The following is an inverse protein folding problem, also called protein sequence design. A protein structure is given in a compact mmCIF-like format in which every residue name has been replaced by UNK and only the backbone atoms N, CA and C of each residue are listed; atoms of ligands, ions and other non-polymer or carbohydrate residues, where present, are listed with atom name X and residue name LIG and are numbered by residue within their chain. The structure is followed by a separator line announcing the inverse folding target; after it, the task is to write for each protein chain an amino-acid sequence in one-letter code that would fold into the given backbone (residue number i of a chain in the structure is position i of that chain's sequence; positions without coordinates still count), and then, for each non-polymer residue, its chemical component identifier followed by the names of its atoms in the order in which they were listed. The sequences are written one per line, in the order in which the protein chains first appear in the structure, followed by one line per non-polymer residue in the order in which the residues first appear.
data_IF_492970125748
#
_entry.id   IF_492970125748
#
_cell.length_a   1.000
_cell.length_b   1.000
_cell.length_c   1.000
_cell.angle_alpha   90.00
_cell.angle_beta   90.00
_cell.angle_gamma   90.00
#
_symmetry.space_group_name_H-M   'P 1'
#
loop_
_entity.id
_entity.type
_entity.pdbx_description
1 polymer ?
#
# COMPACT_ATOMS: atom_id res chain seq x y z
N UNK A 1 11.88 45.69 3.88
CA UNK A 1 10.80 46.00 2.93
C UNK A 1 9.76 45.35 2.33
N UNK A 2 9.98 44.31 2.18
CA UNK A 2 8.99 42.76 1.89
C UNK A 2 8.08 42.91 2.43
N UNK A 3 7.84 43.03 3.76
CA UNK A 3 7.14 42.04 4.89
C UNK A 3 5.96 43.74 4.79
N UNK A 4 5.92 45.04 4.51
CA UNK A 4 4.91 45.90 4.64
C UNK A 4 4.19 45.92 3.38
N UNK A 5 4.69 45.29 2.19
CA UNK A 5 3.76 45.18 0.78
C UNK A 5 2.73 44.40 1.07
N UNK A 6 2.76 42.86 1.68
CA UNK A 6 2.26 41.78 2.03
C UNK A 6 1.08 42.12 2.67
N UNK A 7 1.17 43.63 3.43
CA UNK A 7 -0.16 43.90 4.43
C UNK A 7 -0.76 45.23 4.01
N UNK A 8 -0.64 45.58 2.47
CA UNK A 8 -1.02 46.91 1.73
C UNK A 8 -2.23 46.76 1.01
N UNK A 9 -2.13 45.07 0.44
CA UNK A 9 -2.99 44.45 -0.21
C UNK A 9 -3.15 42.90 0.22
N UNK A 10 -3.80 42.78 1.14
CA UNK A 10 -3.88 41.20 1.82
C UNK A 10 -4.67 39.96 0.80
N UNK A 11 -5.86 40.66 0.47
CA UNK A 11 -6.75 39.81 -0.47
C UNK A 11 -5.83 39.25 -1.49
N UNK A 12 -5.46 40.08 -2.35
CA UNK A 12 -4.55 39.80 -3.57
C UNK A 12 -3.10 38.69 -2.83
N UNK A 13 -2.36 38.55 -2.16
CA UNK A 13 -1.22 37.95 -1.40
C UNK A 13 -2.03 36.89 -0.80
N UNK A 14 -2.98 36.64 -0.19
CA UNK A 14 -3.63 35.57 0.25
C UNK A 14 -4.49 34.32 -0.87
N UNK A 15 -4.75 35.18 -1.69
CA UNK A 15 -5.05 33.87 -2.75
C UNK A 15 -4.22 33.45 -3.41
N UNK A 16 -2.28 34.27 -3.67
CA UNK A 16 -1.91 33.62 -4.18
C UNK A 16 -1.02 32.40 -3.35
N UNK A 17 -0.93 32.93 -2.02
CA UNK A 17 -0.69 31.79 -0.97
C UNK A 17 -1.41 30.70 -1.21
N UNK A 18 -2.45 30.56 -1.15
CA UNK A 18 -3.51 29.87 -1.36
C UNK A 18 -3.31 28.62 -2.55
N UNK A 19 -3.46 29.56 -3.66
CA UNK A 19 -3.05 28.63 -4.95
C UNK A 19 -1.63 27.86 -5.01
N UNK A 20 -0.46 28.51 -3.98
CA UNK A 20 0.81 28.18 -4.22
C UNK A 20 0.64 26.91 -3.15
N UNK A 21 -0.29 26.98 -2.46
CA UNK A 21 -0.30 25.79 -1.30
C UNK A 21 -0.81 24.49 -1.85
N UNK A 22 -1.65 24.94 -3.10
CA UNK A 22 -2.29 23.34 -3.53
C UNK A 22 -1.82 22.49 -4.12
N UNK A 23 -0.42 22.94 -4.53
CA UNK A 23 0.41 22.13 -5.31
C UNK A 23 1.30 21.02 -3.99
N UNK A 24 1.44 21.34 -3.08
CA UNK A 24 2.44 20.88 -1.90
C UNK A 24 0.91 20.22 -0.99
N UNK A 25 0.14 20.70 -0.56
CA UNK A 25 -0.70 19.56 -0.17
C UNK A 25 -1.17 18.97 -0.64
N UNK A 26 -1.69 18.44 -2.15
CA UNK A 26 -2.18 17.76 -3.03
C UNK A 26 -1.06 16.79 -2.73
N UNK A 27 0.08 16.76 -2.98
CA UNK A 27 1.44 15.91 -2.99
C UNK A 27 1.88 15.50 -1.71
N UNK A 28 1.74 16.25 -1.15
CA UNK A 28 1.73 15.68 0.82
C UNK A 28 0.62 14.28 1.25
N UNK A 29 -0.55 15.19 1.02
CA UNK A 29 -1.46 14.48 1.57
C UNK A 29 -1.67 13.34 0.93
N UNK A 30 -1.77 12.94 -0.42
CA UNK A 30 -1.85 11.74 -1.20
C UNK A 30 -0.61 11.21 -1.77
N UNK A 31 0.44 11.43 -1.43
CA UNK A 31 1.68 10.82 -1.47
C UNK A 31 2.18 9.75 0.04
N UNK A 32 1.60 10.45 1.21
CA UNK A 32 1.42 9.88 2.39
C UNK A 32 0.63 8.96 2.90
N UNK A 33 -0.87 9.22 1.77
CA UNK A 33 -1.81 8.40 2.27
C UNK A 33 -1.04 7.12 1.47
N UNK A 34 -0.90 6.92 -0.02
CA UNK A 34 -0.17 5.63 -0.77
C UNK A 34 1.02 5.57 -0.26
N UNK A 35 1.59 5.85 0.16
CA UNK A 35 2.86 5.21 0.91
C UNK A 35 2.64 4.25 2.01
N UNK A 36 1.68 5.08 3.23
CA UNK A 36 1.27 4.68 4.10
C UNK A 36 0.21 3.14 4.33
N UNK A 37 -1.04 3.43 2.87
CA UNK A 37 -1.25 1.99 2.56
C UNK A 37 -0.32 0.88 2.18
N UNK A 38 0.26 1.29 0.91
CA UNK A 38 1.53 0.46 0.58
C UNK A 38 2.47 0.03 1.65
N UNK A 39 2.82 0.40 2.96
CA UNK A 39 3.57 -0.71 3.93
C UNK A 39 2.94 -1.21 4.49
N UNK A 40 1.61 -0.49 4.49
CA UNK A 40 0.45 -1.83 5.01
C UNK A 40 0.36 -3.19 5.01
N UNK A 41 0.21 -2.92 3.49
CA UNK A 41 -0.16 -4.07 2.71
C UNK A 41 0.78 -4.82 2.25
N UNK A 42 2.10 -4.16 2.55
CA UNK A 42 3.89 -5.03 2.40
C UNK A 42 3.74 -5.89 3.49
N UNK A 43 3.76 -5.11 4.75
CA UNK A 43 4.05 -5.37 5.99
C UNK A 43 2.54 -7.02 5.95
N UNK A 44 1.73 -6.92 5.90
CA UNK A 44 0.96 -8.06 6.04
C UNK A 44 1.41 -9.15 4.91
N UNK A 45 1.67 -9.19 4.37
CA UNK A 45 2.52 -10.25 2.81
C UNK A 45 3.62 -10.73 3.71
N UNK A 46 4.46 -9.45 3.98
CA UNK A 46 6.09 -9.90 4.50
C UNK A 46 5.31 -11.23 5.82
N UNK A 47 4.59 -11.13 6.54
CA UNK A 47 4.56 -11.71 7.74
C UNK A 47 3.98 -13.13 7.56
N UNK A 48 3.19 -13.33 6.11
CA UNK A 48 2.98 -14.53 5.59
C UNK A 48 4.09 -15.64 4.86
N UNK A 49 5.19 -15.07 5.34
CA UNK A 49 6.57 -15.54 4.89
C UNK A 49 7.19 -15.17 3.58
N UNK A 50 8.17 -14.58 3.65
CA UNK A 50 8.90 -14.23 2.77
C UNK A 50 9.51 -14.82 1.78
N UNK A 51 9.93 -16.26 2.43
CA UNK A 51 10.78 -17.78 1.62
C UNK A 51 9.59 -18.62 1.39
N UNK A 52 8.53 -18.27 0.88
CA UNK A 52 7.32 -19.53 0.80
C UNK A 52 6.96 -18.91 -0.70
N UNK A 53 7.05 -20.10 -1.62
CA UNK A 53 6.56 -20.14 -2.88
C UNK A 53 5.38 -21.51 -2.74
N UNK A 54 4.27 -20.70 -3.86
CA UNK A 54 3.10 -22.04 -3.89
C UNK A 54 2.91 -22.16 -5.44
N UNK A 55 2.86 -23.34 -5.57
CA UNK A 55 2.67 -23.88 -7.02
C UNK A 55 1.07 -24.57 -7.09
N UNK A 56 0.52 -24.04 -7.92
CA UNK A 56 -0.67 -24.56 -8.10
C UNK A 56 -1.02 -25.40 -9.63
N UNK A 57 -1.44 -26.67 -9.47
CA UNK A 57 -1.72 -27.29 -11.07
C UNK A 57 -2.43 -26.42 -12.07
N UNK A 58 -1.76 -25.90 -13.44
CA UNK A 58 -2.52 -25.05 -14.44
C UNK A 58 -3.30 -26.46 -14.78
N UNK A 59 -5.28 -25.97 -15.57
CA UNK A 59 -5.51 -26.84 -15.78
C UNK A 59 -5.18 -28.46 -16.96
N UNK A 60 -5.63 -29.25 -16.41
CA UNK A 60 -4.83 -30.93 -16.75
C UNK A 60 -3.40 -31.22 -16.30
N UNK A 61 -2.96 -30.94 -15.46
CA UNK A 61 -1.85 -31.02 -14.94
C UNK A 61 -2.24 -31.12 -13.70
N UNK A 62 -1.43 -32.59 -13.08
CA UNK A 62 -1.84 -32.94 -11.33
C UNK A 62 -0.15 -33.45 -11.28
N UNK A 63 -0.15 -32.47 -9.84
CA UNK A 63 1.35 -32.64 -9.09
C UNK A 63 1.43 -34.10 -8.68
N UNK A 64 2.32 -35.16 -8.69
CA UNK A 64 3.14 -36.24 -8.54
C UNK A 64 3.77 -35.90 -7.73
N UNK A 65 4.85 -37.61 -6.78
CA UNK A 65 5.65 -37.38 -5.72
C UNK A 65 6.58 -37.39 -6.74
N UNK A 66 7.03 -37.91 -8.07
CA UNK A 66 7.76 -37.16 -8.88
C UNK A 66 8.41 -35.64 -9.24
N UNK A 67 7.55 -35.46 -9.33
CA UNK A 67 7.21 -33.33 -9.45
C UNK A 67 8.09 -32.97 -7.86
N UNK A 68 7.51 -33.67 -6.20
CA UNK A 68 7.53 -33.18 -5.34
C UNK A 68 9.16 -33.78 -5.16
N UNK A 69 9.80 -34.61 -5.13
CA UNK A 69 10.95 -35.22 -5.51
C UNK A 69 11.93 -34.03 -6.13
N UNK A 70 11.93 -33.42 -7.08
CA UNK A 70 12.48 -33.11 -8.44
C UNK A 70 12.34 -31.39 -7.86
N UNK A 71 11.18 -30.97 -7.13
CA UNK A 71 11.64 -29.65 -6.45
C UNK A 71 12.16 -29.74 -4.53
N UNK A 72 12.63 -31.31 -4.41
CA UNK A 72 13.11 -30.52 -3.16
C UNK A 72 14.29 -31.14 -3.52
N UNK A 73 14.65 -31.57 -4.63
CA UNK A 73 16.36 -31.81 -4.79
C UNK A 73 16.71 -30.29 -5.62
N UNK A 74 16.03 -29.42 -5.86
CA UNK A 74 16.67 -28.18 -6.14
C UNK A 74 17.20 -27.47 -5.22
N UNK A 75 18.66 -26.89 -5.20
CA UNK A 75 19.02 -25.99 -4.46
C UNK A 75 18.63 -24.95 -3.96
N UNK A 76 19.01 -24.35 -2.80
CA UNK A 76 18.07 -23.44 -2.17
C UNK A 76 16.67 -24.17 -1.07
N UNK A 77 15.89 -25.09 -1.79
CA UNK A 77 14.88 -25.41 -1.61
C UNK A 77 14.80 -25.93 0.12
N UNK A 78 14.46 -25.56 1.26
CA UNK A 78 14.81 -26.13 2.51
C UNK A 78 13.11 -27.63 2.96
N UNK A 79 12.45 -27.40 2.21
CA UNK A 79 11.50 -28.11 2.35
C UNK A 79 9.89 -27.81 1.24
N UNK A 80 9.62 -29.11 0.75
CA UNK A 80 8.46 -29.23 -0.24
C UNK A 80 7.53 -30.03 0.01
N UNK A 81 5.93 -29.34 0.55
CA UNK A 81 4.95 -30.23 0.72
C UNK A 81 3.76 -30.34 0.32
N UNK A 82 3.35 -31.41 -0.38
CA UNK A 82 1.71 -31.53 -0.98
C UNK A 82 0.63 -30.72 0.42
N UNK A 83 -0.08 -30.21 -0.57
CA UNK A 83 -1.35 -29.53 0.13
C UNK A 83 -2.35 -29.87 -0.75
N UNK A 84 -3.71 -29.44 0.22
CA UNK A 84 -5.07 -29.62 -0.64
C UNK A 84 -5.66 -28.43 0.16
N UNK A 85 -6.53 -28.11 -0.37
CA UNK A 85 -7.46 -26.39 -0.50
C UNK A 85 -8.62 -26.41 -0.81
N UNK A 86 -9.57 -26.37 -0.08
CA UNK A 86 -10.65 -26.11 -0.47
C UNK A 86 -11.84 -24.74 0.21
N UNK A 87 -12.56 -24.03 0.04
CA UNK A 87 -13.51 -23.21 0.50
C UNK A 87 -14.37 -23.66 0.91
N UNK A 88 -14.63 -23.33 1.87
CA UNK A 88 -16.13 -23.40 2.75
C UNK A 88 -16.97 -22.75 3.78
N UNK A 89 -17.61 -22.91 4.31
CA UNK A 89 -18.55 -22.04 4.87
C UNK A 89 -18.80 -22.57 6.76
N UNK A 90 -18.37 -21.69 7.42
CA UNK A 90 -18.69 -22.44 8.65
C UNK A 90 -19.76 -21.05 9.73
N UNK A 91 -20.68 -21.48 10.73
CA UNK A 91 -21.09 -20.68 11.48
C UNK A 91 -20.68 -20.25 12.36
N UNK A 92 -20.46 -19.26 13.08
CA UNK A 92 -20.17 -18.76 13.75
C UNK A 92 -20.81 -17.46 14.59
N UNK A 93 -21.10 -18.55 15.35
CA UNK A 93 -22.64 -17.33 16.23
C UNK A 93 -23.80 -17.24 15.49
N UNK A 94 -24.40 -16.32 15.07
CA UNK A 94 -25.50 -16.09 14.24
C UNK A 94 -25.21 -16.07 12.66
N UNK A 95 -23.84 -15.56 12.72
CA UNK A 95 -23.02 -15.29 10.75
C UNK A 95 -22.71 -16.79 10.58
N UNK A 96 -22.43 -16.70 9.21
CA UNK A 96 -21.92 -17.61 7.90
C UNK A 96 -20.73 -17.29 7.82
N UNK A 97 -19.29 -17.48 8.21
CA UNK A 97 -18.56 -16.94 7.55
C UNK A 97 -17.94 -17.99 6.12
N UNK A 98 -16.62 -17.60 5.48
CA UNK A 98 -16.17 -17.84 4.43
C UNK A 98 -14.88 -18.22 5.52
N UNK A 99 -14.48 -19.41 5.12
CA UNK A 99 -13.12 -20.12 5.62
C UNK A 99 -12.42 -21.04 4.34
N UNK A 100 -10.98 -20.86 4.77
CA UNK A 100 -10.10 -21.62 3.85
C UNK A 100 -9.64 -23.19 4.55
N UNK A 101 -10.08 -24.20 4.04
CA UNK A 101 -9.83 -25.43 4.74
C UNK A 101 -7.86 -25.69 3.62
N UNK A 102 -7.20 -25.67 4.82
CA UNK A 102 -6.07 -26.51 4.03
C UNK A 102 -5.36 -27.85 4.96
N UNK A 103 -5.66 -28.73 4.04
CA UNK A 103 -5.02 -30.00 4.79
C UNK A 103 -3.35 -30.28 4.01
N UNK A 104 -1.96 -29.56 5.20
CA UNK A 104 -0.53 -29.60 5.12
C UNK A 104 -0.41 -30.57 6.00
N UNK A 105 0.76 -30.28 6.21
CA UNK A 105 1.74 -30.45 7.33
C UNK A 105 1.61 -29.17 8.39
N UNK A 106 1.29 -29.50 9.16
CA UNK A 106 1.05 -28.00 9.96
C UNK A 106 2.00 -27.36 10.34
N UNK A 107 3.19 -28.01 10.63
CA UNK A 107 4.08 -27.77 11.24
C UNK A 107 5.56 -26.62 10.07
N UNK A 108 5.09 -26.94 8.91
CA UNK A 108 5.54 -26.31 7.80
C UNK A 108 5.09 -25.35 7.84
N UNK A 109 3.56 -24.61 8.28
CA UNK A 109 2.79 -23.24 8.34
C UNK A 109 3.88 -22.10 9.40
N UNK A 110 4.08 -23.29 10.62
CA UNK A 110 4.63 -22.02 11.78
C UNK A 110 5.87 -22.06 11.49
N UNK A 111 6.79 -23.29 10.58
CA UNK A 111 8.05 -22.83 10.05
C UNK A 111 7.88 -21.28 9.35
N UNK A 112 7.39 -21.32 8.29
CA UNK A 112 7.16 -20.58 7.01
C UNK A 112 6.78 -18.82 7.77
N UNK A 113 5.51 -18.67 8.76
CA UNK A 113 4.21 -18.05 8.87
C UNK A 113 5.35 -17.51 10.27
N UNK A 114 6.13 -15.96 10.12
CA UNK A 114 6.85 -15.88 11.47
C UNK A 114 5.50 -14.72 12.35
N UNK A 115 5.53 -15.19 13.39
CA UNK A 115 4.74 -14.30 14.40
C UNK A 115 3.45 -15.36 14.28
N UNK A 116 2.35 -16.56 13.72
CA UNK A 116 1.82 -17.42 14.28
C UNK A 116 1.73 -18.04 15.16
N UNK A 117 1.22 -18.05 16.21
CA UNK A 117 1.07 -18.55 17.50
C UNK A 117 -0.35 -19.06 18.16
N UNK A 118 0.14 -20.23 18.85
CA UNK A 118 -0.88 -21.01 19.11
C UNK A 118 -1.87 -19.97 20.77
N UNK A 119 -3.23 -19.62 20.50
CA UNK A 119 -3.73 -19.58 21.88
C UNK A 119 -3.93 -20.30 22.73
N UNK A 120 -4.57 -21.44 21.93
CA UNK A 120 -5.07 -22.62 23.09
C UNK A 120 -4.76 -23.94 22.43
N UNK A 121 -4.53 -24.88 22.92
CA UNK A 121 -4.22 -26.35 22.74
C UNK A 121 -3.09 -26.39 22.58
N UNK A 122 -2.71 -27.62 20.79
CA UNK A 122 -1.79 -28.06 20.71
C UNK A 122 -1.86 -28.23 18.84
N UNK A 123 -0.71 -28.21 18.46
CA UNK A 123 -0.62 -28.88 16.75
C UNK A 123 -0.76 -30.34 16.94
N UNK A 124 -2.25 -30.85 16.25
CA UNK A 124 -2.62 -32.45 15.65
C UNK A 124 -1.18 -32.95 15.28
N UNK A 125 -0.89 -34.45 15.62
CA UNK A 125 -0.32 -35.23 14.74
C UNK A 125 -0.50 -35.89 13.69
N UNK A 126 0.05 -35.89 12.78
CA UNK A 126 -0.32 -36.33 11.02
C UNK A 126 -1.33 -37.66 11.20
N UNK A 127 -1.18 -38.76 12.38
CA UNK A 127 -2.52 -39.42 12.78
C UNK A 127 -3.79 -39.12 12.88
N UNK A 128 -4.13 -37.91 13.40
CA UNK A 128 -5.11 -37.25 13.72
C UNK A 128 -6.09 -36.68 13.10
N UNK A 129 -6.14 -36.68 11.58
CA UNK A 129 -7.16 -36.61 10.85
C UNK A 129 -8.19 -35.67 11.17
N UNK A 130 -8.93 -36.23 11.83
CA UNK A 130 -10.28 -34.93 12.62
C UNK A 130 -10.13 -34.07 13.51
N UNK A 131 -8.70 -33.60 13.88
CA UNK A 131 -8.78 -32.77 14.46
C UNK A 131 -7.65 -31.76 13.39
N UNK A 132 -8.28 -30.29 14.22
CA UNK A 132 -8.19 -28.86 13.52
C UNK A 132 -7.44 -28.11 14.14
N UNK A 133 -6.58 -27.01 13.31
CA UNK A 133 -6.62 -25.63 14.10
C UNK A 133 -7.22 -25.12 13.56
N UNK A 134 -7.95 -23.75 14.39
CA UNK A 134 -8.93 -23.14 13.76
C UNK A 134 -8.31 -21.11 13.98
N UNK A 135 -8.64 -20.82 13.32
CA UNK A 135 -8.07 -19.54 13.22
C UNK A 135 -8.50 -18.88 14.14
N UNK A 136 -8.53 -17.33 14.38
CA UNK A 136 -9.17 -16.43 15.63
C UNK A 136 -10.68 -16.59 15.21
N UNK A 137 -10.90 -15.43 13.94
CA UNK A 137 -11.93 -15.35 13.67
C UNK A 137 -12.80 -16.53 13.62
N UNK A 138 -13.22 -17.52 13.40
CA UNK A 138 -13.72 -18.95 13.35
C UNK A 138 -14.09 -19.18 14.67
N UNK A 139 -12.90 -19.04 15.93
CA UNK A 139 -13.71 -19.28 17.26
C UNK A 139 -13.81 -18.01 18.04
N UNK A 140 -13.92 -16.80 17.31
CA UNK A 140 -14.34 -15.67 18.31
C UNK A 140 -15.44 -15.00 17.18
N UNK A 141 -16.80 -14.50 17.81
CA UNK A 141 -17.11 -13.73 16.97
C UNK A 141 -16.78 -12.65 17.07
N UNK A 142 -17.65 -11.31 16.13
CA UNK A 142 -17.02 -10.14 16.10
C UNK A 142 -16.72 -9.00 17.67
N UNK A 143 -17.79 -9.79 18.15
CA UNK A 143 -17.92 -9.16 19.95
C UNK A 143 -17.08 -9.72 20.82
N UNK A 144 -15.86 -10.40 20.21
CA UNK A 144 -14.63 -11.03 20.72
C UNK A 144 -14.92 -12.24 21.61
N UNK A 145 -16.68 -12.25 21.39
CA UNK A 145 -16.94 -13.84 22.49
C UNK A 145 -16.87 -15.05 21.87
N UNK A 146 -16.34 -16.21 22.79
CA UNK A 146 -15.61 -17.26 22.31
C UNK A 146 -17.09 -18.17 21.68
N UNK A 147 -17.23 -18.32 20.74
CA UNK A 147 -18.13 -19.49 19.92
C UNK A 147 -17.39 -21.04 20.06
N UNK A 148 -16.05 -21.19 19.60
CA UNK A 148 -15.76 -22.29 19.12
C UNK A 148 -14.34 -22.80 20.78
N UNK A 149 -14.29 -23.63 21.33
CA UNK A 149 -12.90 -23.67 22.07
C UNK A 149 -12.22 -25.06 21.83
N UNK A 150 -11.23 -25.49 22.51
CA UNK A 150 -11.00 -26.80 22.23
C UNK A 150 -11.62 -27.53 22.83
N UNK A 151 -11.38 -28.52 21.79
CA UNK A 151 -12.67 -29.99 22.41
C UNK A 151 -13.95 -29.82 21.38
N UNK A 152 -14.58 -28.25 21.43
CA UNK A 152 -15.19 -28.30 20.13
C UNK A 152 -15.52 -29.11 18.93
N UNK A 153 -16.74 -28.97 18.18
CA UNK A 153 -16.60 -29.78 16.84
C UNK A 153 -17.47 -28.45 15.85
N UNK A 154 -16.37 -28.14 15.19
CA UNK A 154 -16.58 -26.89 14.18
C UNK A 154 -17.44 -28.07 12.87
N UNK A 155 -18.36 -27.48 12.01
CA UNK A 155 -19.06 -28.20 10.97
C UNK A 155 -18.93 -27.65 9.91
N UNK A 156 -17.89 -27.80 8.56
CA UNK A 156 -17.61 -27.24 7.79
C UNK A 156 -18.80 -27.50 6.46
N UNK A 157 -19.06 -26.61 5.68
CA UNK A 157 -19.99 -26.93 4.60
C UNK A 157 -19.22 -26.35 3.47
N UNK A 158 -19.20 -27.01 2.22
CA UNK A 158 -18.37 -27.07 1.27
C UNK A 158 -19.11 -27.81 -0.09
N UNK A 159 -18.45 -26.85 -1.35
CA UNK A 159 -19.06 -27.37 -2.36
C UNK A 159 -18.02 -28.49 -3.24
N UNK A 160 -18.14 -29.52 -2.83
CA UNK A 160 -17.41 -30.47 -3.90
C UNK A 160 -17.75 -30.50 -5.68
N UNK A 161 -16.95 -29.74 -6.09
CA UNK A 161 -17.27 -30.43 -7.76
C UNK A 161 -16.70 -31.12 -8.69
N UNK A 162 -17.19 -32.61 -8.63
CA UNK A 162 -16.39 -33.43 -9.40
C UNK A 162 -17.36 -34.14 -11.00
N UNK A 163 -16.74 -34.09 -11.84
CA UNK A 163 -17.36 -34.21 -12.98
C UNK A 163 -18.51 -33.68 -13.42
N UNK A 164 -18.64 -32.06 -13.10
CA UNK A 164 -19.36 -31.39 -13.48
C UNK A 164 -20.68 -31.60 -12.72
N UNK A 165 -20.79 -32.39 -11.37
CA UNK A 165 -21.27 -32.06 -10.29
C UNK A 165 -21.37 -31.66 -9.22
N UNK A 166 -21.75 -30.41 -8.93
CA UNK A 166 -21.40 -30.02 -7.30
C UNK A 166 -22.15 -30.90 -6.73
N UNK A 167 -21.56 -31.07 -5.41
CA UNK A 167 -22.42 -31.89 -4.36
C UNK A 167 -21.77 -30.80 -2.90
N UNK A 168 -22.94 -30.28 -1.93
CA UNK A 168 -22.88 -29.82 -0.67
C UNK A 168 -22.22 -30.48 0.07
N UNK A 169 -20.78 -31.08 0.38
CA UNK A 169 -20.56 -32.08 1.69
C UNK A 169 -20.83 -31.07 3.03
N UNK A 170 -20.72 -32.08 3.73
CA UNK A 170 -20.32 -31.24 5.69
C UNK A 170 -19.50 -32.26 6.23
N UNK A 171 -18.50 -31.86 6.51
CA UNK A 171 -17.42 -32.13 7.38
C UNK A 171 -17.55 -31.76 8.99
N UNK A 172 -17.01 -32.69 9.70
CA UNK A 172 -16.91 -31.97 10.87
C UNK A 172 -15.49 -32.20 11.64
N UNK A 173 -15.22 -31.47 12.36
CA UNK A 173 -13.02 -31.55 12.63
C UNK A 173 -13.90 -31.49 14.46
N UNK A 174 -12.60 -31.56 14.92
CA UNK A 174 -12.67 -31.42 16.25
C UNK A 174 -11.59 -30.19 16.45
N UNK A 175 -12.00 -29.20 17.68
CA UNK A 175 -10.65 -28.05 17.62
C UNK A 175 -9.79 -28.82 18.42
N UNK A 176 -8.65 -28.70 18.23
CA UNK A 176 -7.25 -29.08 18.75
C UNK A 176 -6.49 -28.57 19.46
N UNK A 177 -6.69 -26.83 18.51
CA UNK A 177 -5.73 -25.90 18.69
C UNK A 177 -6.50 -24.30 18.13
N UNK A 178 -6.68 -23.47 18.80
CA UNK A 178 -6.91 -21.92 18.53
C UNK A 178 -5.56 -21.02 18.03
N UNK A 179 -5.85 -20.76 17.24
CA UNK A 179 -4.75 -19.60 16.85
C UNK A 179 -4.75 -18.26 17.40
N UNK A 180 -3.74 -17.68 17.99
CA UNK A 180 -3.70 -16.19 18.13
C UNK A 180 -4.15 -15.45 17.17
N UNK A 181 -4.82 -14.06 17.13
CA UNK A 181 -4.98 -13.40 15.80
C UNK A 181 -3.82 -12.54 15.13
N UNK A 182 -4.04 -13.15 14.26
CA UNK A 182 -2.86 -12.76 13.59
C UNK A 182 -2.64 -11.05 12.68
N UNK A 183 -4.44 -10.99 12.27
CA UNK A 183 -4.30 -9.48 12.15
C UNK A 183 -3.85 -9.18 10.79
N UNK A 184 -5.34 -9.89 9.96
CA UNK A 184 -5.37 -9.44 8.64
C UNK A 184 -4.39 -9.50 7.39
N UNK A 185 -4.06 -10.88 6.88
CA UNK A 185 -3.98 -11.23 6.14
C UNK A 185 -4.45 -10.88 4.60
N UNK A 186 -4.09 -10.03 3.47
CA UNK A 186 -4.91 -9.68 2.35
C UNK A 186 -5.59 -10.92 1.52
N UNK A 187 -5.11 -11.97 1.49
CA UNK A 187 -4.65 -13.15 0.40
C UNK A 187 -5.19 -14.50 1.21
N UNK A 188 -4.19 -14.65 2.20
CA UNK A 188 -4.40 -16.12 2.88
C UNK A 188 -4.58 -15.60 4.93
N UNK A 189 -5.50 -15.30 4.81
CA UNK A 189 -5.77 -14.82 6.51
C UNK A 189 -5.93 -16.33 7.40
N UNK A 190 -4.79 -16.04 8.57
CA UNK A 190 -4.55 -17.59 9.19
C UNK A 190 -6.17 -17.43 10.37
N UNK A 191 -6.39 -16.19 10.33
CA UNK A 191 -7.72 -16.23 11.25
C UNK A 191 -8.85 -16.46 11.15
N UNK A 192 -9.01 -16.48 9.39
CA UNK A 192 -10.25 -17.08 8.47
C UNK A 192 -9.46 -18.86 8.10
N UNK A 193 -8.73 -19.19 8.63
CA UNK A 193 -8.29 -20.51 8.12
C UNK A 193 -8.28 -21.83 8.77
N UNK A 194 -8.88 -22.95 8.62
CA UNK A 194 -8.79 -24.31 8.79
C UNK A 194 -7.56 -24.89 8.81
N UNK A 195 -6.91 -25.50 9.70
CA UNK A 195 -5.21 -26.25 8.98
C UNK A 195 -5.68 -27.52 9.74
N UNK A 196 -5.49 -28.82 9.00
CA UNK A 196 -5.85 -29.41 9.02
C UNK A 196 -4.46 -30.72 8.79
N UNK A 197 -4.05 -32.24 9.30
CA UNK A 197 -2.89 -32.63 8.51
C UNK A 197 -2.79 -33.23 7.86
N UNK A 198 -2.04 -33.18 7.04
CA UNK A 198 -1.87 -33.99 5.55
C UNK A 198 -3.18 -35.07 4.93
N UNK A 199 -3.27 -35.95 6.00
CA UNK A 199 -4.44 -36.97 5.62
C UNK A 199 -5.49 -36.56 5.37
N UNK A 200 -5.93 -35.55 6.37
CA UNK A 200 -6.96 -35.39 5.95
C UNK A 200 -8.13 -34.85 4.82
N UNK A 201 -7.06 -34.19 3.92
CA UNK A 201 -7.23 -33.83 2.43
C UNK A 201 -7.98 -35.60 1.49
N UNK A 202 -7.37 -36.57 1.65
CA UNK A 202 -7.77 -37.70 1.25
C UNK A 202 -8.92 -37.94 2.15
N UNK A 203 -8.56 -37.89 3.35
CA UNK A 203 -9.52 -38.84 3.93
C UNK A 203 -10.55 -38.34 4.35
N UNK A 204 -11.14 -37.14 4.60
CA UNK A 204 -12.08 -36.45 5.41
C UNK A 204 -12.57 -35.55 4.36
N UNK A 205 -11.72 -34.38 3.38
CA UNK A 205 -11.97 -33.91 2.84
C UNK A 205 -12.49 -34.79 0.91
N UNK A 206 -12.17 -35.87 1.20
CA UNK A 206 -12.09 -36.85 -0.12
C UNK A 206 -11.57 -35.97 -1.72
N UNK A 207 -10.33 -35.33 -1.08
CA UNK A 207 -9.63 -34.94 -2.54
C UNK A 207 -8.81 -35.57 -2.82
N UNK A 208 -8.37 -36.20 -4.12
CA UNK A 208 -7.29 -37.16 -4.46
C UNK A 208 -6.64 -36.94 -5.07
N UNK A 209 -6.50 -35.57 -5.39
CA UNK A 209 -5.63 -34.82 -6.22
C UNK A 209 -5.27 -33.71 -5.33
N UNK A 210 -3.51 -33.07 -5.22
CA UNK A 210 -3.15 -32.68 -4.16
C UNK A 210 -3.58 -30.93 -5.05
N UNK A 211 -3.78 -30.30 -4.35
CA UNK A 211 -4.68 -28.78 -4.97
C UNK A 211 -3.24 -27.54 -4.84
N UNK A 212 -1.67 -28.44 -4.63
CA UNK A 212 -0.71 -27.57 -4.78
C UNK A 212 0.66 -27.86 -3.99
N UNK A 213 1.48 -27.66 -3.94
CA UNK A 213 2.71 -27.82 -3.45
C UNK A 213 2.89 -26.56 -2.64
N UNK A 214 3.89 -26.25 -1.53
CA UNK A 214 4.07 -25.76 -1.01
C UNK A 214 5.29 -25.69 -0.30
N UNK A 215 6.12 -24.89 -1.16
CA UNK A 215 7.83 -24.70 -0.95
C UNK A 215 8.26 -23.91 -0.08
N UNK A 216 9.19 -24.19 0.96
CA UNK A 216 9.94 -23.29 2.12
C UNK A 216 10.95 -23.58 1.15
N UNK A 217 11.67 -21.84 1.40
CA UNK A 217 12.88 -21.47 0.85
C UNK A 217 13.72 -21.20 1.88
N UNK A 218 15.39 -22.09 1.77
CA UNK A 218 15.97 -22.13 3.38
C UNK A 218 16.13 -20.37 3.60
N UNK A 219 16.70 -19.22 2.31
CA UNK A 219 16.31 -17.74 2.97
C UNK A 219 15.54 -17.12 2.00
N UNK A 220 15.12 -15.68 2.17
CA UNK A 220 13.88 -14.78 1.48
C UNK A 220 15.48 -14.60 0.21
N UNK A 221 16.37 -14.17 0.35
CA UNK A 221 17.25 -14.27 -0.73
C UNK A 221 17.53 -15.33 -2.06
N UNK A 222 17.12 -16.60 -1.63
CA UNK A 222 17.32 -17.58 -2.78
C UNK A 222 15.71 -17.53 -3.90
N UNK A 223 14.80 -17.10 -3.11
CA UNK A 223 13.40 -17.14 -3.29
C UNK A 223 13.54 -16.74 -4.96
N UNK A 224 13.94 -15.84 -5.56
CA UNK A 224 14.51 -15.47 -7.14
C UNK A 224 14.74 -16.34 -7.91
N UNK A 225 15.86 -17.12 -7.71
CA UNK A 225 16.91 -18.28 -8.32
C UNK A 225 15.46 -19.57 -7.76
N UNK A 226 15.32 -19.94 -6.85
CA UNK A 226 14.52 -20.94 -6.78
C UNK A 226 13.48 -20.86 -7.53
N UNK A 227 12.56 -19.71 -7.68
CA UNK A 227 11.24 -19.50 -8.35
C UNK A 227 11.54 -19.12 -10.05
N UNK A 228 12.77 -18.91 -10.20
CA UNK A 228 13.07 -18.81 -11.80
C UNK A 228 13.34 -20.57 -12.74
N UNK A 229 14.18 -20.96 -11.62
CA UNK A 229 14.20 -22.68 -11.75
C UNK A 229 12.92 -23.20 -11.85
N UNK A 230 11.96 -22.83 -11.02
CA UNK A 230 10.87 -23.61 -10.98
C UNK A 230 9.75 -23.01 -11.73
N UNK A 231 9.44 -21.99 -12.51
CA UNK A 231 9.07 -21.47 -13.44
C UNK A 231 9.71 -21.82 -14.97
N UNK A 232 11.19 -22.33 -14.59
CA UNK A 232 11.18 -23.03 -16.03
C UNK A 232 11.03 -24.45 -16.54
N UNK A 233 11.05 -25.35 -15.12
CA UNK A 233 10.74 -26.45 -15.07
C UNK A 233 9.19 -26.68 -15.32
N UNK A 234 8.59 -26.09 -14.86
CA UNK A 234 6.71 -26.06 -14.49
C UNK A 234 6.02 -25.14 -15.57
N UNK A 235 6.46 -24.31 -16.66
CA UNK A 235 6.47 -23.77 -17.59
C UNK A 235 4.79 -24.15 -18.59
N UNK A 236 3.76 -23.32 -18.58
CA UNK A 236 2.80 -24.29 -18.57
C UNK A 236 1.76 -25.15 -17.67
N UNK A 237 2.43 -25.79 -17.07
CA UNK A 237 1.82 -27.14 -16.17
C UNK A 237 1.35 -26.42 -14.81
N UNK A 238 2.32 -25.32 -14.13
CA UNK A 238 1.94 -24.82 -12.65
C UNK A 238 2.17 -23.14 -12.71
N UNK A 239 0.63 -22.81 -12.46
CA UNK A 239 0.91 -21.25 -11.75
C UNK A 239 1.38 -21.43 -10.39
N UNK A 240 2.65 -20.54 -10.69
CA UNK A 240 3.78 -20.51 -9.28
C UNK A 240 3.34 -18.96 -8.91
N UNK A 241 3.61 -18.44 -7.20
CA UNK A 241 3.38 -17.58 -7.20
C UNK A 241 4.15 -17.58 -5.68
N UNK A 242 4.98 -16.91 -5.67
CA UNK A 242 5.47 -16.17 -4.10
C UNK A 242 5.03 -15.06 -3.62
N UNK A 243 5.23 -14.93 -2.42
CA UNK A 243 5.19 -13.77 -1.64
C UNK A 243 5.96 -12.69 -1.93
N UNK A 244 7.06 -12.71 -2.35
CA UNK A 244 8.01 -11.91 -2.73
C UNK A 244 7.34 -11.18 -3.99
N UNK A 245 7.17 -11.96 -5.06
CA UNK A 245 6.68 -11.52 -5.73
C UNK A 245 4.86 -10.82 -6.13
N UNK A 246 4.25 -10.46 -5.12
CA UNK A 246 2.98 -10.08 -4.42
C UNK A 246 3.50 -8.86 -4.65
N UNK A 247 4.35 -8.89 -3.76
CA UNK A 247 4.97 -7.46 -2.41
C UNK A 247 5.61 -6.78 -3.75
N UNK A 248 6.32 -7.44 -4.73
CA UNK A 248 6.87 -6.49 -5.96
C UNK A 248 6.08 -5.95 -7.09
N UNK A 249 4.27 -6.59 -7.47
CA UNK A 249 3.57 -6.32 -7.93
C UNK A 249 2.78 -4.58 -7.62
N UNK A 250 3.06 -5.03 -6.19
CA UNK A 250 1.80 -4.05 -4.81
C UNK A 250 2.98 -2.68 -4.92
N UNK A 251 4.36 -2.70 -4.78
CA UNK A 251 5.43 -1.57 -4.73
C UNK A 251 5.17 -1.46 -6.36
N UNK A 252 4.84 -1.97 -7.46
CA UNK A 252 4.71 -1.47 -9.11
C UNK A 252 3.23 -0.76 -9.20
N UNK A 253 2.29 -1.58 -8.02
CA UNK A 253 1.20 -0.29 -8.47
C UNK A 253 1.38 1.02 -7.64
N UNK A 254 2.10 0.74 -6.60
CA UNK A 254 2.37 2.25 -5.30
C UNK A 254 3.17 3.08 -6.61
N UNK A 255 4.25 2.85 -6.93
CA UNK A 255 4.94 3.77 -8.08
C UNK A 255 4.04 4.26 -8.93
N UNK A 256 3.34 3.12 -9.72
CA UNK A 256 2.64 3.79 -10.65
C UNK A 256 1.38 4.60 -9.94
N UNK A 257 0.81 4.35 -8.68
CA UNK A 257 0.19 5.45 -8.25
C UNK A 257 0.80 6.85 -7.43
N UNK A 258 2.02 6.96 -7.61
CA UNK A 258 2.73 7.82 -6.58
C UNK A 258 3.30 8.98 -7.92
N UNK A 259 3.22 8.07 -9.30
CA UNK A 259 3.77 8.94 -10.48
C UNK A 259 2.49 9.84 -10.97
N UNK A 260 1.42 9.18 -10.69
CA UNK A 260 -0.03 9.53 -11.25
C UNK A 260 -0.52 10.45 -10.28
N UNK A 261 -0.21 10.50 -8.72
CA UNK A 261 -0.11 11.80 -7.99
C UNK A 261 1.10 12.83 -7.88
N UNK A 262 2.34 12.56 -8.70
CA UNK A 262 3.30 13.02 -8.69
C UNK A 262 2.90 14.63 -10.19
N UNK A 263 2.27 13.79 -11.12
CA UNK A 263 1.78 14.17 -12.34
C UNK A 263 0.65 15.24 -12.43
N UNK A 264 -0.22 15.08 -11.37
CA UNK A 264 -1.26 15.65 -11.01
C UNK A 264 -1.45 17.15 -10.49
N UNK A 265 -0.05 16.44 -9.29
CA UNK A 265 0.62 17.65 -8.41
C UNK A 265 1.33 18.68 -9.21
N UNK A 266 1.89 18.28 -10.28
CA UNK A 266 2.84 19.44 -11.43
C UNK A 266 1.72 20.06 -11.95
N UNK A 267 0.57 19.46 -12.15
CA UNK A 267 -0.44 20.24 -12.64
C UNK A 267 -1.24 21.59 -11.79
N UNK A 268 -1.28 21.32 -10.57
CA UNK A 268 -1.42 22.36 -9.59
C UNK A 268 -0.33 23.45 -9.59
N UNK A 269 1.39 22.94 -9.76
CA UNK A 269 2.13 23.83 -9.45
C UNK A 269 1.96 24.92 -10.56
N UNK A 270 2.03 24.57 -11.88
CA UNK A 270 1.86 25.08 -12.89
C UNK A 270 0.55 26.39 -13.24
N UNK A 271 -0.61 25.78 -12.44
CA UNK A 271 -1.34 26.57 -12.20
C UNK A 271 -0.62 27.98 -11.27
N UNK A 272 -0.19 27.61 -10.12
CA UNK A 272 0.33 28.39 -8.80
C UNK A 272 1.47 29.61 -9.66
N UNK A 273 2.95 28.42 -10.66
CA UNK A 273 3.43 29.75 -11.23
C UNK A 273 3.08 30.67 -12.03
N UNK A 274 1.74 30.52 -12.98
CA UNK A 274 0.76 31.06 -13.76
C UNK A 274 0.30 32.49 -12.69
N UNK A 275 0.16 31.85 -11.60
CA UNK A 275 -0.73 33.05 -10.07
C UNK A 275 0.09 33.97 -9.71
N UNK A 276 1.08 33.10 -9.44
CA UNK A 276 2.34 33.64 -9.15
C UNK A 276 3.04 34.61 -9.57
N UNK A 277 3.12 34.59 -11.75
CA UNK A 277 3.72 35.68 -12.29
C UNK A 277 2.37 37.10 -12.46
N UNK A 278 1.45 36.44 -12.34
CA UNK A 278 0.12 37.66 -12.60
C UNK A 278 0.47 38.56 -11.54
N UNK A 279 0.29 37.67 -10.74
CA UNK A 279 0.66 38.57 -9.30
C UNK A 279 1.90 39.81 -8.84
N UNK A 280 2.70 39.11 -9.74
CA UNK A 280 4.26 39.33 -9.40
C UNK A 280 4.02 41.10 -10.58
N UNK A 281 3.67 40.64 -12.07
CA UNK A 281 3.55 41.56 -12.56
C UNK A 281 2.53 42.76 -12.20
N UNK A 282 1.33 42.39 -11.77
CA UNK A 282 0.26 43.66 -11.16
C UNK A 282 1.09 44.36 -10.07
N UNK A 283 1.83 43.56 -9.02
CA UNK A 283 2.87 44.23 -8.24
C UNK A 283 3.64 44.73 -9.01
N UNK A 284 4.66 44.97 -9.58
CA UNK A 284 5.29 45.47 -10.60
C UNK A 284 4.68 46.53 -11.14
N UNK A 285 4.09 46.96 -11.56
CA UNK A 285 2.79 47.97 -12.31
C UNK A 285 2.59 49.24 -11.11
N UNK A 286 2.24 48.31 -9.92
CA UNK A 286 1.93 49.32 -9.30
C UNK A 286 2.66 50.27 -8.34
N UNK A 287 4.50 49.38 -8.34
CA UNK A 287 5.15 50.13 -7.82
C UNK A 287 6.34 50.76 -9.18
N UNK A 288 5.68 50.81 -10.07
CA UNK A 288 6.61 51.28 -11.28
C UNK A 288 6.85 52.54 -11.57
N UNK A 289 6.80 53.63 -9.97
CA UNK A 289 7.72 54.64 -10.15
C UNK A 289 8.44 54.53 -8.79
N UNK A 290 8.07 53.65 -7.81
CA UNK A 290 9.35 53.49 -6.78
C UNK A 290 10.90 52.31 -7.31
N UNK A 291 10.54 51.97 -8.42
CA UNK A 291 11.66 51.13 -9.15
C UNK A 291 12.34 51.83 -9.78
N UNK A 292 11.52 52.97 -10.57
CA UNK A 292 12.11 53.65 -11.43
C UNK A 292 12.84 54.94 -10.68
N UNK A 293 12.50 55.55 -9.35
CA UNK A 293 13.27 55.80 -8.23
C UNK A 293 14.31 55.71 -7.68
N UNK A 294 14.16 54.30 -7.54
CA UNK A 294 15.65 53.36 -6.81
C UNK A 294 16.42 53.43 -8.15
N UNK A 295 16.01 52.91 -9.63
CA UNK A 295 17.03 53.00 -10.85
C UNK A 295 17.58 54.43 -10.84
N UNK A 296 17.15 55.36 -10.55
CA UNK A 296 17.62 57.06 -10.38
C UNK A 296 18.86 57.26 -9.73
N UNK A 297 18.10 56.91 -8.42
CA UNK A 297 19.56 56.55 -7.30
C UNK A 297 20.93 55.22 -7.70
N UNK A 298 20.94 55.01 -8.92
CA UNK A 298 22.08 54.20 -9.26
C UNK A 298 21.77 52.66 -9.06
N UNK A 299 20.43 51.86 -8.43
CA UNK A 299 20.09 50.63 -8.25
C UNK A 299 20.70 50.00 -9.84
N UNK A 300 21.43 48.61 -9.83
CA UNK A 300 21.34 48.41 -10.83
C UNK A 300 20.40 47.35 -11.37
N UNK A 301 20.57 46.60 -12.46
CA UNK A 301 19.04 45.92 -12.94
C UNK A 301 18.87 44.23 -11.97
N UNK A 302 20.49 43.78 -12.01
CA UNK A 302 20.25 42.78 -10.83
C UNK A 302 19.62 43.03 -9.80
N UNK A 303 19.97 43.95 -9.18
CA UNK A 303 19.25 44.47 -7.77
C UNK A 303 18.38 44.49 -7.58
N UNK A 304 17.21 45.01 -8.84
CA UNK A 304 15.91 45.07 -9.16
C UNK A 304 15.49 43.42 -9.11
N UNK A 305 15.78 42.78 -9.77
CA UNK A 305 15.71 41.31 -10.28
C UNK A 305 15.30 40.57 -8.67
N UNK A 306 16.38 40.93 -8.15
CA UNK A 306 16.79 40.13 -6.90
C UNK A 306 15.49 40.45 -6.01
N UNK A 307 15.21 41.50 -5.79
CA UNK A 307 14.67 42.10 -4.75
C UNK A 307 13.18 41.58 -5.32
N UNK A 308 12.36 41.51 -6.85
CA UNK A 308 11.29 41.03 -7.08
C UNK A 308 11.06 39.94 -6.90
N UNK A 309 12.21 38.68 -7.30
CA UNK A 309 12.18 37.25 -6.78
C UNK A 309 12.34 36.96 -5.46
N UNK A 310 12.80 37.57 -4.63
CA UNK A 310 13.15 37.50 -3.12
C UNK A 310 11.61 37.73 -2.57
N UNK A 311 10.85 38.26 -2.99
CA UNK A 311 9.37 38.22 -2.90
C UNK A 311 8.76 37.59 -3.32
N UNK A 312 8.84 36.96 -4.43
CA UNK A 312 8.07 35.56 -4.87
C UNK A 312 8.76 34.38 -3.94
N UNK A 313 9.78 34.28 -4.31
CA UNK A 313 10.33 33.10 -3.11
C UNK A 313 9.58 33.59 -1.69
N UNK A 314 9.65 34.24 -1.00
CA UNK A 314 8.94 34.38 0.15
C UNK A 314 7.90 34.12 0.16
N UNK A 315 6.74 34.70 -0.73
CA UNK A 315 5.52 33.84 -0.88
C UNK A 315 5.14 32.33 -0.72
N UNK A 316 6.19 31.95 -1.82
CA UNK A 316 6.11 30.46 -2.19
C UNK A 316 6.74 30.01 -0.89
N UNK A 317 7.65 30.19 -0.06
CA UNK A 317 8.13 29.90 1.35
C UNK A 317 6.87 28.85 2.19
N UNK A 318 6.24 30.51 2.34
CA UNK A 318 5.03 30.99 3.42
C UNK A 318 4.09 29.66 2.58
N UNK A 319 3.53 29.96 0.99
CA UNK A 319 2.50 28.89 0.60
C UNK A 319 2.95 27.69 0.90
N UNK A 320 4.20 26.81 0.66
CA UNK A 320 4.68 26.08 0.53
C UNK A 320 4.68 25.14 2.40
N UNK A 321 5.09 26.02 3.19
CA UNK A 321 4.83 25.69 4.55
C UNK A 321 3.34 25.54 4.90
N UNK A 322 2.57 26.22 4.41
CA UNK A 322 1.11 26.18 4.90
C UNK A 322 0.63 25.03 3.96
N UNK A 323 1.05 24.46 2.57
CA UNK A 323 0.42 23.44 1.73
C UNK A 323 1.04 22.26 2.50
N UNK A 324 2.38 21.80 3.42
CA UNK A 324 2.57 20.66 3.84
C UNK A 324 1.79 20.71 4.63
N UNK A 325 1.86 21.62 5.79
CA UNK A 325 0.86 21.26 7.08
C UNK A 325 -0.13 21.00 6.73
N UNK A 326 -1.35 22.02 5.95
CA UNK A 326 -2.53 21.47 5.44
C UNK A 326 -2.20 20.04 4.57
N UNK A 327 -1.36 19.83 4.36
CA UNK A 327 -1.25 18.44 3.38
C UNK A 327 -1.12 16.90 4.42
N UNK A 328 -0.43 17.44 5.47
CA UNK A 328 -0.04 16.36 6.63
C UNK A 328 -1.51 16.28 7.04
N UNK A 329 -2.06 16.92 8.19
CA UNK A 329 -3.08 17.25 8.62
C UNK A 329 -4.32 16.26 7.47
N UNK A 330 -4.30 16.56 6.86
CA UNK A 330 -5.56 15.93 5.29
C UNK A 330 -5.12 14.58 5.06
N UNK A 331 -3.88 14.37 5.40
CA UNK A 331 -3.67 12.87 5.67
C UNK A 331 -3.84 12.06 6.40
N UNK A 332 -3.75 12.34 7.59
CA UNK A 332 -4.36 11.74 8.99
C UNK A 332 -6.13 11.87 8.89
N UNK A 333 -6.39 12.91 8.75
CA UNK A 333 -8.13 12.90 8.42
C UNK A 333 -8.37 11.88 7.28
N UNK A 334 -7.96 11.62 6.05
CA UNK A 334 -8.36 10.72 5.10
C UNK A 334 -7.77 8.95 5.94
N UNK A 335 -6.51 9.38 5.87
CA UNK A 335 -6.67 8.15 6.52
C UNK A 335 -6.70 7.49 7.68
N UNK A 336 -7.67 8.39 8.96
CA UNK A 336 -8.78 8.03 9.59
C UNK A 336 -9.97 7.09 9.57
N UNK A 337 -10.49 7.71 8.38
CA UNK A 337 -12.11 7.02 7.85
C UNK A 337 -11.52 5.71 7.33
N UNK A 338 -10.50 5.06 6.65
CA UNK A 338 -10.22 3.93 6.22
C UNK A 338 -9.90 3.42 5.25
N UNK A 339 -10.40 2.11 4.31
CA UNK A 339 -10.65 2.58 2.92
C UNK A 339 -11.62 0.90 3.13
N UNK A 340 -12.44 1.15 2.65
CA UNK A 340 -13.48 0.12 2.68
C UNK A 340 -13.63 -0.97 1.64
N UNK A 341 -12.78 -2.08 1.30
CA UNK A 341 -12.51 -3.03 0.14
C UNK A 341 -14.05 -3.55 0.57
N UNK A 342 -15.04 -3.67 -0.19
CA UNK A 342 -16.03 -4.63 -0.42
C UNK A 342 -15.89 -5.85 -1.36
N UNK A 343 -15.74 -7.19 -0.88
CA UNK A 343 -15.57 -8.09 -1.67
C UNK A 343 -16.60 -9.23 -1.20
N UNK A 344 -17.59 -9.17 -2.33
CA UNK A 344 -18.89 -10.01 -2.12
C UNK A 344 -19.62 -10.16 -0.79
N UNK A 345 -19.21 -10.70 -0.23
CA UNK A 345 -20.14 -10.93 1.01
C UNK A 345 -19.08 -9.94 2.82
N UNK A 346 -18.19 -9.80 2.24
CA UNK A 346 -17.54 -9.10 3.17
C UNK A 346 -16.81 -7.80 2.98
N UNK A 347 -16.69 -6.92 4.10
CA UNK A 347 -16.30 -5.65 3.94
C UNK A 347 -15.04 -5.31 4.57
N UNK A 348 -13.91 -5.09 4.10
CA UNK A 348 -12.61 -5.43 4.80
C UNK A 348 -12.12 -3.77 4.74
N UNK A 349 -12.29 -3.92 6.11
CA UNK A 349 -12.24 -2.02 6.59
C UNK A 349 -10.39 -1.79 7.03
N UNK A 350 -9.55 -1.54 5.77
CA UNK A 350 -8.31 -1.27 6.18
C UNK A 350 -7.86 0.24 6.76
N UNK A 351 -7.14 0.47 7.69
CA UNK A 351 -6.97 1.18 8.54
C UNK A 351 -5.56 1.12 8.41
N UNK A 352 -5.03 2.22 7.75
CA UNK A 352 -3.69 1.84 7.56
C UNK A 352 -3.03 3.69 8.20
N UNK A 353 -2.22 3.99 8.87
CA UNK A 353 -1.31 5.19 9.14
C UNK A 353 -1.19 6.14 7.86
N UNK A 354 -0.56 7.42 8.12
CA UNK A 354 -0.30 7.85 6.83
C UNK A 354 1.15 7.91 6.95
N UNK A 355 2.04 7.75 6.20
CA UNK A 355 3.53 7.59 6.09
C UNK A 355 4.26 8.99 5.54
N UNK A 356 4.60 9.61 6.15
CA UNK A 356 4.64 10.71 6.00
C UNK A 356 6.75 10.78 5.48
N UNK A 357 6.96 10.89 4.47
CA UNK A 357 8.26 10.11 3.79
C UNK A 357 9.41 12.11 4.06
N UNK A 358 9.99 11.84 4.55
CA UNK A 358 11.04 12.91 4.31
C UNK A 358 11.53 13.57 2.50
N UNK A 359 11.12 12.58 1.87
CA UNK A 359 11.30 12.39 0.32
C UNK A 359 9.88 13.06 -0.14
N UNK A 360 9.19 12.77 0.34
CA UNK A 360 7.81 14.00 -0.30
C UNK A 360 7.88 15.12 0.87
N UNK A 361 8.26 15.46 1.50
CA UNK A 361 8.22 17.08 2.17
C UNK A 361 9.26 17.71 0.69
N UNK A 362 10.36 17.19 0.95
CA UNK A 362 12.02 17.16 0.13
C UNK A 362 11.15 18.16 -1.71
N UNK A 363 10.58 17.29 -1.98
CA UNK A 363 10.05 17.45 -3.26
C UNK A 363 8.96 17.99 -3.03
N UNK A 364 8.15 18.31 -2.27
CA UNK A 364 6.90 19.37 -2.25
C UNK A 364 7.71 20.59 -1.98
N UNK A 365 8.85 20.95 -0.89
CA UNK A 365 9.28 21.95 -0.76
C UNK A 365 10.43 22.45 -1.57
N UNK A 366 11.02 21.52 -2.70
CA UNK A 366 11.54 21.79 -3.95
C UNK A 366 10.64 22.44 -5.18
N UNK A 367 9.61 21.78 -5.07
CA UNK A 367 8.72 22.18 -6.54
C UNK A 367 8.30 23.85 -5.99
N UNK A 368 7.52 23.96 -4.57
CA UNK A 368 7.44 25.08 -4.32
C UNK A 368 8.56 26.60 -4.60
N UNK A 369 9.64 25.73 -4.20
CA UNK A 369 11.13 27.00 -4.18
C UNK A 369 10.76 27.49 -6.07
N UNK A 370 10.66 26.52 -6.61
CA UNK A 370 10.67 26.26 -8.21
C UNK A 370 9.92 27.18 -8.48
N UNK A 371 8.41 27.19 -8.47
CA UNK A 371 7.06 27.92 -8.79
C UNK A 371 7.66 29.22 -7.94
N UNK A 372 8.35 29.37 -7.28
CA UNK A 372 8.65 31.12 -6.78
C UNK A 372 9.36 31.92 -7.76
N UNK A 373 10.52 31.19 -7.94
CA UNK A 373 11.80 31.49 -8.96
C UNK A 373 11.15 31.64 -10.12
N UNK A 374 10.56 30.48 -10.74
CA UNK A 374 9.99 30.61 -12.33
C UNK A 374 8.84 31.96 -12.14
N UNK A 375 7.94 31.62 -11.68
CA UNK A 375 6.36 32.64 -11.80
C UNK A 375 6.96 33.76 -11.21
N UNK A 376 8.62 34.37 -10.54
CA UNK A 376 9.26 36.20 -10.34
C UNK A 376 10.14 36.05 -11.43
N UNK A 377 10.97 35.16 -12.03
CA UNK A 377 11.42 35.12 -12.90
C UNK A 377 11.38 36.84 -14.34
N UNK A 378 9.99 35.74 -14.90
CA UNK A 378 9.44 37.04 -15.92
C UNK A 378 9.24 38.38 -15.40
N UNK A 379 8.57 38.19 -14.99
CA UNK A 379 8.13 40.00 -13.97
C UNK A 379 9.21 40.68 -13.43
N UNK A 380 10.12 40.13 -12.83
CA UNK A 380 11.53 40.90 -12.34
C UNK A 380 12.26 41.50 -13.47
N UNK A 381 12.65 40.60 -14.40
CA UNK A 381 13.10 40.76 -15.75
C UNK A 381 12.38 41.97 -16.50
N UNK A 382 11.33 41.87 -16.46
CA UNK A 382 10.42 43.28 -17.04
C UNK A 382 10.65 44.19 -16.43
N UNK A 383 10.28 44.43 -14.89
CA UNK A 383 10.66 45.90 -14.15
C UNK A 383 12.27 45.81 -13.97
N UNK A 384 12.82 45.20 -14.48
CA UNK A 384 14.54 46.05 -14.02
C UNK A 384 14.43 46.47 -15.71
N UNK A 385 14.06 46.19 -16.72
CA UNK A 385 14.22 46.98 -18.03
C UNK A 385 13.60 48.03 -18.12
N UNK A 386 12.86 48.71 -17.16
CA UNK A 386 12.11 49.69 -17.61
C UNK A 386 12.86 51.23 -17.16
N UNK A 387 13.10 52.06 -18.30
CA UNK A 387 13.70 53.17 -18.06
C UNK A 387 13.46 53.92 -17.44
N UNK A 388 14.73 54.53 -16.00
CA UNK A 388 13.85 55.49 -15.20
C UNK A 388 12.97 56.29 -15.58
N UNK A 389 12.87 56.93 -16.71
CA UNK A 389 12.87 58.33 -17.33
C UNK A 389 10.84 57.94 -17.55
N UNK A 390 10.78 56.54 -17.84
CA UNK A 390 9.62 56.41 -18.41
C UNK A 390 8.78 56.01 -17.33
N UNK A 391 9.59 55.32 -16.06
CA UNK A 391 8.71 55.17 -14.89
C UNK A 391 8.48 55.94 -14.09
N UNK A 392 9.09 57.24 -14.04
CA UNK A 392 8.63 58.88 -13.46
C UNK A 392 7.83 59.34 -13.87
N UNK A 393 7.54 59.03 -15.38
CA UNK A 393 6.43 59.83 -16.10
C UNK A 393 4.92 58.77 -15.87
N UNK A 394 4.93 58.12 -15.21
CA UNK A 394 4.00 56.87 -15.18
C UNK A 394 2.77 57.95 -14.19
N UNK A 395 1.66 58.01 -14.45
CA UNK A 395 0.51 58.54 -13.68
C UNK A 395 0.03 57.32 -13.20
#
# INVERSE_FOLDING_TARGET
MSFKVLTEKKTRAILTIIGISLGPFALVMISSVIDGYGDYVISQVEGLGQNVIVLFPSTGYKFSESDLNTIRSLDGVKRAEPFYSIQGQVKVGSETRIVFIYAIPVEVVFESMRGLEILKGSIPSESEYLKALIGYKIAHSDDNSVVYDVGDVVTVTFLKTTNSRSEVRRVSVVVNAVLKEFGGAFILSPDTTILLPLQAGSRLLGLNEWSGIYVLVKSSDLVPQVLRELQEIYRGKADIISFQSIANIINSVIGAMNFISFAASLSAFAVAISGVAATMITSVVERIREIGVLKALGFKDSQVISMILAESIIMSIIGGVIGISLGIIGAHILASRGFELKMSAQSIIINAPPKITTLSILRATGLTLLVGVIGGVFPAYRAAKIPPAVALRYE
#
